data_IF_181931524082
#
_entry.id   IF_181931524082
#
_cell.length_a   1.000
_cell.length_b   1.000
_cell.length_c   1.000
_cell.angle_alpha   90.00
_cell.angle_beta   90.00
_cell.angle_gamma   90.00
#
_symmetry.space_group_name_H-M   'P 1'
#
loop_
_entity.id
_entity.type
_entity.pdbx_description
1 polymer ?
#
# COMPACT_ATOMS: atom_id res chain seq x y z
N UNK A 1 -13.48 -18.16 -24.22
CA UNK A 1 -12.74 -16.73 -23.73
C UNK A 1 -11.37 -16.70 -23.05
N UNK A 2 -10.28 -16.05 -23.66
CA UNK A 2 -8.81 -16.22 -23.66
C UNK A 2 -8.80 -15.70 -21.98
N UNK A 3 -8.27 -16.34 -21.11
CA UNK A 3 -7.79 -15.44 -19.84
C UNK A 3 -6.47 -15.45 -19.56
N UNK A 4 -5.55 -14.83 -19.99
CA UNK A 4 -4.11 -14.51 -20.40
C UNK A 4 -4.24 -14.13 -18.72
N UNK A 5 -3.27 -14.83 -17.65
CA UNK A 5 -2.78 -14.37 -16.49
C UNK A 5 -2.04 -13.39 -16.56
N UNK A 6 -2.23 -12.71 -15.62
CA UNK A 6 -0.94 -11.55 -15.46
C UNK A 6 -0.66 -11.10 -13.96
N UNK A 7 0.61 -11.44 -13.75
CA UNK A 7 1.46 -11.11 -12.98
C UNK A 7 1.28 -9.41 -12.22
N UNK A 8 1.12 -8.58 -13.44
CA UNK A 8 1.41 -7.51 -13.38
C UNK A 8 0.70 -6.26 -11.55
N UNK A 9 -0.45 -6.90 -11.54
CA UNK A 9 -1.41 -6.74 -10.00
C UNK A 9 -0.36 -7.38 -9.06
N UNK A 10 0.06 -8.40 -9.44
CA UNK A 10 0.15 -9.63 -7.93
C UNK A 10 1.28 -8.89 -6.85
N UNK A 11 1.56 -9.93 -5.53
CA UNK A 11 2.63 -8.62 -4.56
C UNK A 11 3.82 -8.51 -4.69
N UNK A 12 4.54 -9.45 -6.02
CA UNK A 12 6.02 -8.98 -6.78
C UNK A 12 5.97 -7.92 -6.82
N UNK A 13 4.91 -7.19 -7.24
CA UNK A 13 5.08 -5.72 -7.89
C UNK A 13 5.48 -4.90 -6.58
N UNK A 14 5.04 -4.92 -5.05
CA UNK A 14 5.65 -4.14 -4.23
C UNK A 14 7.23 -4.22 -3.98
N UNK A 15 7.49 -5.03 -4.33
CA UNK A 15 9.40 -5.21 -3.62
C UNK A 15 10.04 -5.28 -4.84
N UNK A 16 9.77 -4.57 -6.15
CA UNK A 16 10.79 -4.47 -7.40
C UNK A 16 11.65 -3.53 -7.54
N UNK A 17 11.14 -2.20 -6.49
CA UNK A 17 11.72 -0.97 -6.36
C UNK A 17 11.36 0.05 -7.58
N UNK A 18 10.36 -0.35 -8.43
CA UNK A 18 9.30 1.06 -9.50
C UNK A 18 8.41 1.64 -8.43
N UNK A 19 8.13 2.76 -8.13
CA UNK A 19 7.00 3.80 -7.74
C UNK A 19 5.79 4.30 -8.48
N UNK A 20 5.86 3.64 -9.77
CA UNK A 20 5.03 4.15 -10.47
C UNK A 20 4.91 3.22 -11.76
N UNK A 21 3.62 2.96 -12.66
CA UNK A 21 3.61 2.54 -13.78
C UNK A 21 4.81 2.47 -14.68
N UNK A 22 5.16 0.94 -14.80
CA UNK A 22 6.44 0.94 -15.49
C UNK A 22 7.23 -0.43 -16.45
N UNK A 23 6.64 -0.48 -18.03
CA UNK A 23 6.50 -1.38 -18.58
C UNK A 23 5.35 -2.72 -18.14
N UNK A 24 4.53 -2.51 -17.16
CA UNK A 24 3.68 -3.20 -16.89
C UNK A 24 2.90 -2.36 -15.91
N UNK A 25 1.42 -2.81 -15.28
CA UNK A 25 1.09 -1.54 -14.22
C UNK A 25 1.86 -1.43 -12.76
N UNK A 26 2.89 -2.26 -12.68
CA UNK A 26 3.32 -2.12 -11.47
C UNK A 26 2.95 -1.86 -10.28
N UNK A 27 1.69 -2.41 -10.17
CA UNK A 27 0.79 -1.76 -8.63
C UNK A 27 0.34 -3.22 -7.96
N UNK A 28 0.10 -3.65 -7.08
CA UNK A 28 -0.80 -4.51 -6.05
C UNK A 28 -1.94 -4.17 -6.14
N UNK A 29 -2.99 -4.81 -6.81
CA UNK A 29 -4.41 -4.54 -6.35
C UNK A 29 -4.87 -5.74 -5.86
N UNK A 30 -5.97 -5.62 -4.91
CA UNK A 30 -7.07 -6.47 -4.01
C UNK A 30 -8.26 -6.70 -5.21
N UNK A 31 -8.79 -7.91 -4.16
CA UNK A 31 -10.10 -8.30 -5.39
C UNK A 31 -11.37 -6.95 -4.38
N UNK A 32 -12.27 -6.86 -5.44
CA UNK A 32 -13.37 -5.64 -5.81
C UNK A 32 -14.02 -5.96 -4.48
N UNK A 33 -13.76 -5.46 -3.11
CA UNK A 33 -14.33 -5.16 -2.07
C UNK A 33 -13.91 -4.07 -1.16
N UNK A 34 -14.87 -3.18 -1.03
CA UNK A 34 -14.36 -1.50 -0.56
C UNK A 34 -14.24 -2.30 1.21
N UNK A 35 -14.93 -3.17 1.20
CA UNK A 35 -15.50 -3.13 3.13
C UNK A 35 -14.60 -4.33 3.73
N UNK A 36 -13.77 -5.01 2.96
CA UNK A 36 -12.71 -6.20 3.19
C UNK A 36 -11.63 -5.44 4.02
N UNK A 37 -10.85 -5.87 5.05
CA UNK A 37 -9.42 -5.38 5.28
C UNK A 37 -8.73 -6.36 4.19
N UNK A 38 -7.64 -5.50 4.09
CA UNK A 38 -6.71 -6.63 2.51
C UNK A 38 -5.29 -6.47 3.27
N UNK A 39 -4.96 -8.11 3.59
CA UNK A 39 -3.37 -7.91 4.48
C UNK A 39 -2.60 -8.27 3.39
N UNK A 40 -1.21 -7.29 3.10
CA UNK A 40 -0.03 -7.43 2.68
C UNK A 40 1.35 -8.04 3.52
N UNK A 41 1.38 -9.25 3.12
CA UNK A 41 2.63 -10.06 4.49
C UNK A 41 3.53 -9.82 3.60
N UNK A 42 4.72 -9.39 4.05
CA UNK A 42 6.16 -9.35 3.51
C UNK A 42 6.57 -10.39 4.81
N UNK A 43 6.98 -11.26 4.26
CA UNK A 43 7.55 -12.72 5.36
C UNK A 43 9.40 -12.84 5.22
N UNK A 44 10.18 -12.92 5.94
CA UNK A 44 11.45 -13.27 5.79
C UNK A 44 11.99 -14.84 6.27
N UNK A 45 13.39 -15.54 5.77
CA UNK A 45 13.49 -16.38 5.96
C UNK A 45 14.42 -16.81 7.91
N UNK A 46 14.94 -15.57 7.86
CA UNK A 46 15.98 -15.08 8.81
C UNK A 46 15.34 -13.79 9.51
N UNK A 47 15.28 -13.88 10.89
CA UNK A 47 14.91 -12.43 11.42
C UNK A 47 15.35 -11.29 11.15
N UNK A 48 14.83 -10.40 11.02
CA UNK A 48 15.44 -8.91 10.34
C UNK A 48 15.55 -7.81 11.74
N UNK A 49 16.33 -6.76 11.63
CA UNK A 49 16.38 -5.74 12.18
C UNK A 49 15.52 -4.59 11.19
N UNK A 50 14.44 -3.68 11.86
CA UNK A 50 14.11 -3.65 11.15
C UNK A 50 13.43 -2.02 11.94
N UNK A 51 14.06 -0.78 11.30
CA UNK A 51 13.63 0.42 12.09
C UNK A 51 12.82 1.52 11.07
N UNK A 52 12.45 1.44 9.95
CA UNK A 52 11.97 2.22 8.56
C UNK A 52 11.24 1.47 7.54
N UNK A 53 9.90 1.77 7.73
CA UNK A 53 8.92 1.48 6.80
C UNK A 53 8.49 2.75 5.48
N UNK A 54 8.90 2.20 4.38
CA UNK A 54 8.37 3.68 3.37
C UNK A 54 7.04 2.82 2.67
N UNK A 55 6.21 3.06 2.28
CA UNK A 55 4.80 3.03 2.02
C UNK A 55 4.71 4.33 0.57
N UNK A 56 4.64 3.48 -0.54
CA UNK A 56 3.83 4.50 -1.51
C UNK A 56 2.95 3.61 -2.31
N UNK A 57 1.58 4.50 -1.69
CA UNK A 57 0.37 4.52 -2.00
C UNK A 57 -0.12 4.88 -3.76
N UNK A 58 -0.94 4.14 -4.10
CA UNK A 58 -2.21 4.41 -5.08
C UNK A 58 -2.83 5.82 -5.05
N UNK A 59 -2.12 6.98 -5.92
CA UNK A 59 -2.72 8.35 -6.12
C UNK A 59 -2.83 8.79 -7.31
N UNK A 60 -3.22 7.39 -7.63
CA UNK A 60 -3.60 8.00 -9.62
C UNK A 60 -2.54 8.96 -10.22
N UNK A 61 -1.25 8.50 -10.62
CA UNK A 61 -0.49 8.98 -11.03
C UNK A 61 -0.92 9.70 -12.29
N UNK A 62 -1.45 9.04 -13.10
CA UNK A 62 -2.29 9.94 -14.28
C UNK A 62 -3.26 10.53 -14.32
N UNK A 63 -4.06 10.46 -13.35
CA UNK A 63 -5.35 11.76 -12.96
C UNK A 63 -4.88 13.22 -12.73
N UNK A 64 -5.43 14.01 -13.41
CA UNK A 64 -5.38 15.46 -13.03
C UNK A 64 -6.39 16.47 -12.24
N UNK A 65 -5.63 15.70 -10.82
CA UNK A 65 -6.54 16.73 -9.60
C UNK A 65 -7.07 18.40 -9.98
N UNK A 66 -7.94 18.41 -11.20
CA UNK A 66 -8.01 20.13 -11.28
C UNK A 66 -9.07 20.76 -9.96
N UNK A 67 -8.41 21.72 -9.54
CA UNK A 67 -8.80 22.40 -8.39
C UNK A 67 -9.27 23.73 -8.55
N UNK A 68 -8.68 24.41 -10.07
CA UNK A 68 -9.01 25.73 -10.13
C UNK A 68 -9.93 25.48 -11.49
N UNK A 69 -10.55 26.26 -11.64
CA UNK A 69 -12.02 26.86 -12.87
C UNK A 69 -13.33 26.09 -13.02
N UNK A 70 -13.55 25.96 -13.85
CA UNK A 70 -14.67 25.75 -14.45
C UNK A 70 -15.39 24.19 -14.55
N UNK A 71 -14.18 23.34 -14.47
CA UNK A 71 -13.97 22.10 -14.13
C UNK A 71 -13.51 21.75 -12.82
N UNK A 72 -14.08 21.05 -12.10
CA UNK A 72 -13.06 20.18 -10.98
C UNK A 72 -13.72 18.94 -10.64
N UNK A 73 -12.85 18.15 -10.30
CA UNK A 73 -12.24 17.18 -9.96
C UNK A 73 -13.67 16.55 -8.61
N UNK A 74 -14.65 15.46 -9.11
CA UNK A 74 -15.60 15.50 -7.85
C UNK A 74 -15.29 14.86 -6.60
N UNK A 75 -13.59 14.50 -6.82
CA UNK A 75 -13.16 14.44 -5.29
C UNK A 75 -12.08 14.99 -4.35
N UNK A 76 -11.81 15.28 -3.95
CA UNK A 76 -10.83 16.53 -3.10
C UNK A 76 -9.64 15.52 -2.41
N UNK A 77 -9.57 14.27 -2.94
CA UNK A 77 -8.65 13.46 -2.51
C UNK A 77 -8.53 12.14 -3.66
N UNK A 78 -7.79 11.15 -4.05
CA UNK A 78 -7.66 10.34 -5.28
C UNK A 78 -8.66 9.25 -4.55
N UNK A 79 -9.45 8.58 -5.18
CA UNK A 79 -10.19 7.40 -4.48
C UNK A 79 -9.51 6.74 -4.11
N UNK A 80 -8.98 5.85 -4.95
CA UNK A 80 -7.97 4.63 -5.03
C UNK A 80 -6.82 4.72 -3.77
N UNK A 81 -6.79 6.21 -3.66
CA UNK A 81 -5.71 6.14 -1.93
C UNK A 81 -6.50 5.64 -0.65
N UNK A 82 -5.10 4.74 -0.31
CA UNK A 82 -5.25 4.19 1.13
C UNK A 82 -5.74 5.74 2.23
N UNK A 83 -6.83 5.67 2.59
CA UNK A 83 -7.02 6.50 3.93
C UNK A 83 -6.80 5.95 5.46
N UNK A 84 -7.01 5.09 5.58
CA UNK A 84 -6.78 4.17 7.10
C UNK A 84 -6.21 2.79 6.89
N UNK A 85 -4.72 2.79 7.90
CA UNK A 85 -4.45 1.34 7.32
C UNK A 85 -3.18 1.26 9.02
N UNK A 86 -2.84 0.20 8.87
CA UNK A 86 -1.70 0.23 10.23
C UNK A 86 -0.96 -1.32 9.89
N UNK A 87 0.36 -1.16 10.45
CA UNK A 87 1.45 -1.83 10.04
C UNK A 87 1.84 -2.52 11.37
N UNK A 88 1.63 -3.38 11.33
CA UNK A 88 1.74 -4.72 11.92
C UNK A 88 3.03 -5.81 12.34
N UNK A 89 3.75 -5.66 12.86
CA UNK A 89 5.49 -6.58 13.11
C UNK A 89 5.44 -7.69 13.97
N UNK A 90 5.54 -8.76 13.35
CA UNK A 90 5.25 -9.97 14.12
C UNK A 90 6.89 -10.69 14.13
N UNK A 91 7.10 -11.83 15.46
CA UNK A 91 8.26 -12.40 16.04
C UNK A 91 8.26 -13.18 16.42
N UNK A 92 8.19 -14.48 15.61
CA UNK A 92 7.68 -15.66 16.46
C UNK A 92 6.06 -15.78 16.62
N UNK A 93 5.88 -15.61 17.89
CA UNK A 93 4.42 -15.61 18.52
C UNK A 93 3.94 -14.47 18.76
N UNK A 94 4.91 -13.14 19.00
CA UNK A 94 4.53 -11.98 19.63
C UNK A 94 4.52 -11.21 18.11
N UNK A 95 3.52 -10.63 18.53
CA UNK A 95 2.42 -9.28 17.47
C UNK A 95 2.45 -7.93 17.70
N UNK A 96 3.06 -6.88 16.78
CA UNK A 96 3.52 -5.63 17.80
C UNK A 96 2.49 -4.68 16.60
N UNK A 97 2.06 -3.47 17.03
CA UNK A 97 1.65 -2.27 15.92
C UNK A 97 2.64 -1.38 15.74
N UNK A 98 3.20 -1.41 14.74
CA UNK A 98 4.52 -0.14 14.70
C UNK A 98 4.03 0.94 13.95
N UNK A 99 2.99 0.83 13.47
CA UNK A 99 2.32 2.13 12.40
C UNK A 99 1.14 2.10 12.95
N UNK A 100 0.18 3.23 12.68
CA UNK A 100 -1.59 3.32 12.53
C UNK A 100 -1.49 4.42 12.26
N UNK A 101 -2.11 4.87 10.88
CA UNK A 101 -2.49 5.92 10.62
C UNK A 101 -3.94 6.19 10.17
N UNK A 102 -4.86 7.07 10.27
CA UNK A 102 -6.11 7.63 9.67
C UNK A 102 -6.08 8.69 9.18
N UNK A 103 -7.02 8.76 7.58
CA UNK A 103 -6.93 9.75 7.20
C UNK A 103 -6.16 10.41 6.55
N UNK A 104 -5.13 9.26 5.64
CA UNK A 104 -3.60 9.34 4.80
C UNK A 104 -4.52 10.34 3.43
N UNK A 105 -3.63 11.30 3.47
CA UNK A 105 -3.98 11.91 2.13
C UNK A 105 -2.73 12.38 1.13
N UNK A 106 -1.62 11.73 1.66
CA UNK A 106 -0.59 11.73 0.95
C UNK A 106 -0.16 10.04 0.58
N UNK A 107 0.61 10.41 -0.86
CA UNK A 107 1.28 9.16 -1.77
C UNK A 107 2.12 8.70 -1.03
N UNK A 108 2.60 9.02 -0.53
CA UNK A 108 4.00 8.03 0.43
C UNK A 108 4.38 8.74 1.39
N UNK A 109 4.41 7.53 2.66
CA UNK A 109 4.60 7.79 4.11
C UNK A 109 5.46 6.93 4.44
N UNK A 110 6.69 7.32 5.07
CA UNK A 110 8.10 6.95 5.96
C UNK A 110 7.41 7.15 7.23
N UNK A 111 7.70 5.63 7.98
CA UNK A 111 7.35 5.03 9.30
C UNK A 111 9.16 4.75 9.69
N UNK A 112 9.39 5.79 10.76
CA UNK A 112 10.36 5.14 11.94
C UNK A 112 10.08 5.29 13.02
N UNK A 113 10.82 4.02 13.75
CA UNK A 113 10.40 3.40 15.24
C UNK A 113 12.06 2.98 15.66
N UNK A 114 11.79 2.78 16.98
CA UNK A 114 13.11 2.06 17.61
C UNK A 114 13.32 0.47 17.13
N UNK A 115 14.54 0.15 16.37
CA UNK A 115 14.68 -0.63 15.65
C UNK A 115 14.07 -2.09 16.13
N UNK A 116 13.09 -3.21 15.85
CA UNK A 116 12.68 -4.35 15.88
C UNK A 116 12.90 -5.23 15.40
N UNK A 117 12.87 -5.86 16.32
CA UNK A 117 13.21 -7.64 15.70
C UNK A 117 11.87 -7.96 14.78
N UNK A 118 11.95 -8.78 13.82
CA UNK A 118 10.49 -9.21 12.77
C UNK A 118 11.45 -10.73 11.93
N UNK A 119 10.22 -11.12 11.55
CA UNK A 119 10.21 -12.75 10.82
C UNK A 119 9.25 -12.42 9.32
N UNK A 120 7.81 -11.33 10.28
CA UNK A 120 7.12 -11.32 9.22
C UNK A 120 6.26 -9.63 9.33
N UNK A 121 6.13 -8.86 8.33
CA UNK A 121 5.58 -7.63 8.72
C UNK A 121 4.10 -7.69 7.88
N UNK A 122 2.63 -7.13 8.74
CA UNK A 122 1.57 -7.10 7.98
C UNK A 122 1.46 -5.95 8.08
N UNK A 123 1.06 -5.06 6.50
CA UNK A 123 0.31 -4.03 6.20
C UNK A 123 -1.08 -4.37 5.94
N UNK A 124 -2.07 -4.26 7.02
CA UNK A 124 -3.82 -4.19 7.33
C UNK A 124 -4.00 -2.83 6.48
N UNK A 125 -4.10 -3.05 5.19
CA UNK A 125 -4.88 -1.46 4.36
C UNK A 125 -6.39 -1.49 4.73
N UNK A 126 -6.74 -0.52 5.81
CA UNK A 126 -8.76 -0.95 6.27
C UNK A 126 -9.30 0.01 5.42
N UNK A 127 -9.14 0.96 4.79
CA UNK A 127 -10.05 1.95 3.71
C UNK A 127 -9.17 2.79 2.93
N UNK A 128 -10.22 2.69 2.00
CA UNK A 128 -9.90 3.82 0.60
C UNK A 128 -10.25 5.33 0.94
N UNK A 129 -9.80 6.64 0.16
CA UNK A 129 -11.03 7.35 0.12
C UNK A 129 -11.76 7.67 -1.34
N UNK A 130 -12.27 6.45 -1.62
CA UNK A 130 -13.62 5.96 -2.31
C UNK A 130 -13.56 5.39 -2.94
N UNK A 131 -12.32 4.07 -3.36
CA UNK A 131 -11.99 3.19 -4.43
C UNK A 131 -12.67 1.89 -4.00
N UNK A 132 -13.39 1.04 -4.97
CA UNK A 132 -13.98 -0.55 -4.84
C UNK A 132 -12.36 -1.43 -3.88
N UNK A 133 -11.84 -0.88 -4.64
CA UNK A 133 -10.57 -1.99 -4.42
C UNK A 133 -9.44 -1.23 -3.46
N UNK A 134 -8.13 -1.98 -3.07
CA UNK A 134 -7.00 -1.29 -2.24
C UNK A 134 -5.67 -2.06 -3.46
N UNK A 135 -5.26 -0.91 -3.42
CA UNK A 135 -3.74 -0.47 -4.35
C UNK A 135 -2.83 -0.30 -3.81
N UNK A 136 -1.96 -0.49 -4.60
CA UNK A 136 -0.38 -0.35 -3.60
C UNK A 136 1.05 -0.61 -4.07
N UNK A 137 1.66 0.75 -4.78
CA UNK A 137 2.78 0.51 -5.71
C UNK A 137 4.24 -0.06 -4.89
N UNK A 138 4.58 -0.03 -3.85
CA UNK A 138 5.89 -0.09 -3.15
C UNK A 138 5.78 -0.56 -1.70
N UNK A 139 6.42 -1.55 -0.94
CA UNK A 139 6.90 -1.30 0.03
C UNK A 139 8.35 -1.53 0.27
N UNK A 140 8.87 -0.51 0.99
CA UNK A 140 10.46 -0.90 1.28
C UNK A 140 10.67 -0.87 3.38
N UNK A 141 11.32 -1.35 3.23
CA UNK A 141 11.66 -1.84 5.03
C UNK A 141 13.03 -2.16 4.71
N UNK A 142 13.55 -0.70 6.19
CA UNK A 142 14.99 -0.81 6.12
C UNK A 142 15.30 -1.18 7.69
#
# INVERSE_FOLDING_TARGET
MFKIETNGYAGEQLINGYKRPFGSPNLWVSKMDQHKVETISLTWEETQEVSEIILTFNDDVNEDLVNLHHHRTSFETMPELIKDYEIWGISGVKRQLLAKVVGNRVRQRKHQFDPQQVDRLEINLLETNGSQFKSLFEVRVY
#
